data_IF_731732847123
#
_entry.id   IF_731732847123
#
_cell.length_a   1.000
_cell.length_b   1.000
_cell.length_c   1.000
_cell.angle_alpha   90.00
_cell.angle_beta   90.00
_cell.angle_gamma   90.00
#
_symmetry.space_group_name_H-M   'P 1'
#
loop_
_entity.id
_entity.type
_entity.pdbx_description
1 polymer ?
#
# COMPACT_ATOMS: atom_id res chain seq x y z
N UNK A 1 -27.97 -54.98 -40.89
CA UNK A 1 -26.38 -54.63 -41.93
C UNK A 1 -27.01 -52.97 -41.92
N UNK A 2 -26.24 -51.91 -41.27
CA UNK A 2 -26.68 -50.89 -41.69
C UNK A 2 -25.19 -50.58 -42.02
N UNK A 3 -24.77 -49.79 -43.05
CA UNK A 3 -23.34 -49.34 -43.63
C UNK A 3 -23.41 -47.91 -43.18
N UNK A 4 -22.55 -47.66 -42.10
CA UNK A 4 -21.93 -46.57 -41.74
C UNK A 4 -21.38 -45.90 -43.03
N UNK A 5 -21.36 -44.70 -43.71
CA UNK A 5 -20.80 -43.51 -44.84
C UNK A 5 -20.54 -42.95 -43.95
N UNK A 6 -19.18 -42.68 -43.23
CA UNK A 6 -18.64 -41.79 -43.41
C UNK A 6 -17.64 -41.22 -44.28
N UNK A 7 -18.80 -39.82 -45.05
CA UNK A 7 -17.49 -39.46 -46.57
C UNK A 7 -16.84 -38.81 -45.46
N UNK A 8 -15.13 -38.92 -45.04
CA UNK A 8 -14.41 -38.19 -45.11
C UNK A 8 -14.19 -36.95 -46.14
N UNK A 9 -14.98 -35.77 -45.92
CA UNK A 9 -14.73 -34.74 -46.63
C UNK A 9 -13.26 -34.12 -46.18
N UNK A 10 -12.17 -34.19 -46.89
CA UNK A 10 -10.82 -33.23 -46.85
C UNK A 10 -11.53 -32.16 -47.22
N UNK A 11 -10.78 -31.09 -47.06
CA UNK A 11 -10.19 -29.74 -46.61
C UNK A 11 -10.10 -29.53 -48.42
N UNK A 12 -10.31 -28.53 -48.94
CA UNK A 12 -10.23 -27.91 -50.09
C UNK A 12 -8.76 -27.02 -50.14
N UNK A 13 -7.82 -27.43 -51.57
CA UNK A 13 -6.89 -26.44 -51.45
C UNK A 13 -7.00 -24.70 -51.29
N UNK A 14 -8.05 -24.63 -52.28
CA UNK A 14 -8.35 -23.24 -52.67
C UNK A 14 -9.33 -22.55 -50.99
N UNK A 15 -10.04 -23.66 -50.04
CA UNK A 15 -10.25 -23.24 -48.74
C UNK A 15 -9.20 -22.65 -47.83
N UNK A 16 -8.30 -23.59 -47.97
CA UNK A 16 -6.66 -23.26 -47.08
C UNK A 16 -6.24 -22.18 -47.62
N UNK A 17 -6.36 -21.95 -48.80
CA UNK A 17 -5.48 -20.37 -49.40
C UNK A 17 -6.29 -19.57 -48.60
N UNK A 18 -7.42 -19.05 -48.73
CA UNK A 18 -8.10 -18.22 -48.46
C UNK A 18 -8.24 -18.32 -46.75
N UNK A 19 -8.17 -18.73 -45.93
CA UNK A 19 -8.32 -19.28 -44.48
C UNK A 19 -6.83 -18.59 -44.34
N UNK A 20 -5.29 -18.97 -44.89
CA UNK A 20 -4.43 -18.28 -44.37
C UNK A 20 -4.45 -16.72 -44.60
N UNK A 21 -5.48 -16.06 -45.85
CA UNK A 21 -5.09 -14.74 -46.16
C UNK A 21 -6.04 -14.15 -45.33
N UNK A 22 -7.29 -14.51 -44.51
CA UNK A 22 -8.19 -13.78 -43.13
C UNK A 22 -7.32 -13.99 -42.36
N UNK A 23 -6.50 -15.12 -41.66
CA UNK A 23 -5.34 -14.82 -40.72
C UNK A 23 -4.28 -13.89 -40.78
N UNK A 24 -3.80 -13.92 -42.05
CA UNK A 24 -2.62 -12.63 -42.17
C UNK A 24 -3.51 -11.73 -41.91
N UNK A 25 -4.65 -11.46 -42.72
CA UNK A 25 -5.22 -9.90 -42.51
C UNK A 25 -5.34 -9.42 -40.86
N UNK A 26 -6.05 -10.43 -39.92
CA UNK A 26 -6.52 -10.50 -38.63
C UNK A 26 -5.23 -10.51 -37.87
N UNK A 27 -3.81 -11.01 -38.12
CA UNK A 27 -3.09 -11.04 -37.18
C UNK A 27 -2.36 -9.75 -36.86
N UNK A 28 -2.38 -8.62 -38.58
CA UNK A 28 -1.77 -7.18 -38.99
C UNK A 28 -3.06 -6.64 -38.34
N UNK A 29 -3.84 -6.35 -38.21
CA UNK A 29 -5.01 -5.39 -37.67
C UNK A 29 -4.89 -5.58 -35.86
N UNK A 30 -4.50 -6.60 -35.32
CA UNK A 30 -4.44 -7.24 -33.75
C UNK A 30 -2.98 -6.71 -33.27
N UNK A 31 -1.72 -7.01 -34.18
CA UNK A 31 -0.73 -6.57 -33.40
C UNK A 31 -0.56 -5.51 -32.96
N UNK A 32 -0.65 -4.32 -33.23
CA UNK A 32 -0.69 -2.60 -32.87
C UNK A 32 -1.80 -2.61 -31.79
N UNK A 33 -2.63 -3.22 -31.43
CA UNK A 33 -3.60 -3.69 -31.13
C UNK A 33 -2.91 -4.23 -29.22
N UNK A 34 -2.27 -5.11 -29.44
CA UNK A 34 -1.57 -6.10 -28.79
C UNK A 34 -0.13 -5.46 -27.81
N UNK A 35 0.88 -4.86 -29.02
CA UNK A 35 1.60 -4.16 -28.89
C UNK A 35 1.39 -3.14 -27.93
N UNK A 36 -0.11 -2.43 -27.58
CA UNK A 36 -0.27 -0.71 -26.82
C UNK A 36 -0.53 -1.74 -25.18
N UNK A 37 -1.14 -2.94 -24.97
CA UNK A 37 -1.93 -3.57 -24.61
C UNK A 37 -0.25 -4.23 -22.96
N UNK A 38 0.14 -4.81 -24.23
CA UNK A 38 1.49 -5.26 -23.71
C UNK A 38 2.59 -4.18 -22.81
N UNK A 39 2.53 -2.78 -23.71
CA UNK A 39 3.16 -1.88 -23.31
C UNK A 39 2.56 -0.94 -21.69
N UNK A 40 1.04 -0.76 -21.94
CA UNK A 40 0.69 -0.41 -20.57
C UNK A 40 0.99 -1.67 -19.27
N UNK A 41 0.25 -2.76 -19.59
CA UNK A 41 1.05 -3.89 -18.81
C UNK A 41 3.23 -3.82 -17.99
N UNK A 42 3.27 -3.64 -18.98
CA UNK A 42 4.56 -3.00 -18.81
C UNK A 42 5.12 -2.06 -18.00
N UNK A 43 4.43 -0.80 -18.28
CA UNK A 43 4.02 0.12 -17.16
C UNK A 43 3.56 0.25 -16.07
N UNK A 44 2.28 -0.70 -15.90
CA UNK A 44 1.67 -0.89 -14.89
C UNK A 44 2.68 -1.38 -13.80
N UNK A 45 3.12 -2.87 -14.78
CA UNK A 45 3.93 -3.37 -13.35
C UNK A 45 5.34 -2.59 -12.90
N UNK A 46 5.88 -1.83 -14.06
CA UNK A 46 6.92 -0.44 -13.34
C UNK A 46 6.16 0.24 -12.09
N UNK A 47 5.24 0.76 -12.72
CA UNK A 47 5.03 1.73 -11.42
C UNK A 47 4.45 1.05 -10.03
N UNK A 48 4.46 -0.64 -10.37
CA UNK A 48 3.66 -1.22 -8.97
C UNK A 48 5.25 -1.47 -8.75
N UNK A 49 6.14 -1.60 -9.32
CA UNK A 49 8.04 -1.58 -9.11
C UNK A 49 8.30 -0.05 -7.92
N UNK A 50 8.05 0.49 -8.44
CA UNK A 50 8.58 2.14 -7.86
C UNK A 50 7.93 1.88 -6.89
N UNK A 51 6.48 1.73 -6.71
CA UNK A 51 5.50 1.45 -5.17
C UNK A 51 6.22 0.84 -4.11
N UNK A 52 6.60 -0.22 -5.00
CA UNK A 52 7.65 -1.71 -3.60
C UNK A 52 8.39 -0.80 -3.05
N UNK A 53 9.44 0.39 -3.74
CA UNK A 53 10.78 0.73 -3.29
C UNK A 53 10.48 2.19 -2.41
N UNK A 54 9.21 2.56 -2.81
CA UNK A 54 8.64 3.41 -1.57
C UNK A 54 8.35 3.03 -0.36
N UNK A 55 7.31 1.94 -0.64
CA UNK A 55 7.56 1.31 0.85
C UNK A 55 8.17 0.95 1.10
N UNK A 56 9.14 -0.10 0.94
CA UNK A 56 10.65 -0.47 1.29
C UNK A 56 11.36 0.67 1.98
N UNK A 57 11.43 1.54 1.23
CA UNK A 57 12.09 2.92 2.13
C UNK A 57 11.39 3.39 3.80
N UNK A 58 9.89 3.61 3.58
CA UNK A 58 9.44 4.12 4.33
C UNK A 58 9.20 2.38 5.68
N UNK A 59 9.38 1.47 5.15
CA UNK A 59 9.74 0.69 6.58
C UNK A 59 11.15 0.50 6.95
N UNK A 60 12.00 1.27 6.13
CA UNK A 60 13.55 0.75 6.43
C UNK A 60 13.94 2.32 7.10
N UNK A 61 13.23 3.40 7.20
CA UNK A 61 13.63 4.35 7.66
C UNK A 61 13.35 4.33 9.17
N UNK A 62 12.32 3.35 9.58
CA UNK A 62 11.73 3.29 10.89
C UNK A 62 13.07 2.83 11.85
N UNK A 63 14.14 1.46 10.89
CA UNK A 63 15.17 0.79 11.97
C UNK A 63 16.49 1.40 11.35
N UNK A 64 16.27 2.13 11.00
CA UNK A 64 17.65 2.91 10.35
C UNK A 64 17.75 4.58 9.86
N UNK A 65 17.70 5.31 10.57
CA UNK A 65 17.30 6.98 10.11
C UNK A 65 17.71 7.48 9.06
N UNK A 66 19.26 7.55 9.10
CA UNK A 66 20.10 7.78 8.47
C UNK A 66 20.28 7.11 6.70
N UNK A 67 19.27 5.99 7.02
CA UNK A 67 19.15 4.97 5.38
C UNK A 67 18.79 6.29 4.38
N UNK A 68 19.71 6.13 3.06
CA UNK A 68 19.30 6.66 1.99
C UNK A 68 18.40 5.94 0.96
N UNK A 69 17.47 7.02 0.43
CA UNK A 69 16.79 6.16 -0.66
C UNK A 69 17.24 5.06 -1.62
N UNK A 70 18.63 5.38 -2.21
CA UNK A 70 19.66 5.20 -2.97
C UNK A 70 19.77 3.67 -2.60
N UNK A 71 20.10 3.71 -1.24
CA UNK A 71 20.73 2.16 -0.66
C UNK A 71 19.31 1.12 -0.65
N UNK A 72 17.96 1.60 -0.33
CA UNK A 72 17.20 0.60 -0.62
C UNK A 72 16.61 0.44 -1.70
N UNK A 73 17.15 1.18 -2.81
CA UNK A 73 16.75 0.73 -4.77
C UNK A 73 17.83 -0.01 -4.99
N UNK A 74 18.93 0.16 -4.51
CA UNK A 74 20.14 -0.46 -4.70
C UNK A 74 20.00 -1.90 -4.33
N UNK A 75 19.53 -2.19 -2.95
CA UNK A 75 19.52 -3.44 -2.61
C UNK A 75 18.35 -3.90 -3.19
N UNK A 76 16.57 -3.50 -3.44
CA UNK A 76 15.89 -4.01 -4.38
C UNK A 76 16.49 -4.23 -5.83
N UNK A 77 17.30 -3.86 -6.52
CA UNK A 77 17.86 -3.93 -7.93
C UNK A 77 18.33 -5.37 -7.67
N UNK A 78 19.55 -5.00 -6.58
CA UNK A 78 21.08 -6.10 -6.79
C UNK A 78 20.21 -7.40 -6.31
N UNK A 79 19.63 -7.29 -4.70
CA UNK A 79 19.52 -8.08 -3.94
C UNK A 79 18.17 -8.85 -4.60
N UNK A 80 17.40 -8.02 -4.52
CA UNK A 80 15.20 -8.66 -5.03
C UNK A 80 14.95 -8.20 -6.64
N UNK A 81 15.89 -8.55 -7.46
CA UNK A 81 16.15 -8.78 -8.22
C UNK A 81 14.60 -7.78 -9.08
N UNK A 82 14.78 -6.57 -8.82
CA UNK A 82 13.55 -5.43 -9.20
C UNK A 82 14.23 -4.94 -10.65
N UNK A 83 13.10 -5.65 -12.12
CA UNK A 83 13.67 -5.05 -13.00
C UNK A 83 12.53 -4.70 -13.63
N UNK A 84 13.01 -3.35 -14.37
CA UNK A 84 11.75 -2.48 -15.31
C UNK A 84 11.46 -3.55 -16.78
N UNK A 85 10.08 -4.01 -16.99
CA UNK A 85 9.52 -5.15 -17.70
C UNK A 85 9.75 -4.13 -19.04
N UNK A 86 10.16 -2.86 -19.34
CA UNK A 86 10.90 -2.72 -20.96
C UNK A 86 12.18 -2.40 -20.82
N UNK A 87 12.77 -2.58 -19.86
CA UNK A 87 14.51 -2.83 -19.54
C UNK A 87 15.02 -1.66 -19.19
N UNK A 88 13.93 -0.41 -18.73
CA UNK A 88 14.61 0.93 -17.95
C UNK A 88 15.45 0.61 -17.02
N UNK A 89 15.95 1.59 -16.54
CA UNK A 89 17.30 1.78 -15.19
C UNK A 89 16.33 2.43 -13.67
N UNK A 90 16.13 1.98 -13.33
CA UNK A 90 15.44 2.79 -11.40
C UNK A 90 16.79 3.37 -10.98
N UNK A 91 16.13 4.70 -10.82
CA UNK A 91 17.36 6.18 -10.07
C UNK A 91 16.26 6.76 -9.65
N UNK A 92 17.33 7.56 -8.07
CA UNK A 92 16.68 8.67 -7.28
C UNK A 92 17.02 10.00 -7.90
N UNK A 93 16.05 10.53 -7.91
CA UNK A 93 16.26 12.17 -7.72
C UNK A 93 15.47 12.81 -7.14
N UNK A 94 16.52 13.64 -6.20
CA UNK A 94 16.04 14.67 -5.56
C UNK A 94 15.79 15.85 -6.28
N UNK A 95 14.36 16.35 -5.69
CA UNK A 95 14.04 17.74 -6.25
C UNK A 95 13.16 18.85 -5.29
N UNK A 96 14.25 18.27 -3.67
CA UNK A 96 14.34 19.38 -2.56
C UNK A 96 15.37 18.62 -1.64
N UNK A 97 15.27 19.44 -0.96
CA UNK A 97 16.15 18.71 0.74
C UNK A 97 15.52 17.73 1.20
N UNK A 98 14.68 17.71 1.64
CA UNK A 98 13.80 16.38 1.69
C UNK A 98 12.95 15.96 0.75
N UNK A 99 13.00 15.95 0.02
CA UNK A 99 11.99 15.60 -1.23
C UNK A 99 12.28 14.90 -2.60
N UNK A 100 12.36 13.66 -2.62
CA UNK A 100 12.78 12.97 -4.00
C UNK A 100 11.70 12.50 -4.41
N UNK A 101 11.84 11.45 -5.83
CA UNK A 101 11.52 10.84 -6.62
C UNK A 101 11.74 9.75 -7.00
N UNK A 102 11.26 8.84 -7.51
CA UNK A 102 11.74 7.32 -7.97
C UNK A 102 11.36 7.42 -9.29
N UNK A 103 12.74 7.43 -10.30
CA UNK A 103 12.32 7.53 -11.77
C UNK A 103 12.82 6.25 -12.09
N UNK A 104 12.17 6.24 -13.39
CA UNK A 104 12.33 4.70 -14.37
C UNK A 104 12.86 5.91 -15.90
N UNK A 105 14.22 5.04 -16.50
CA UNK A 105 14.29 6.38 -17.66
C UNK A 105 13.51 5.50 -18.61
N UNK A 106 12.60 4.81 -18.91
CA UNK A 106 11.44 4.42 -19.58
C UNK A 106 10.10 4.95 -19.64
N UNK A 107 9.83 4.83 -18.34
CA UNK A 107 7.91 5.11 -17.77
C UNK A 107 8.07 6.41 -16.73
N UNK A 108 9.09 7.25 -16.42
CA UNK A 108 9.09 8.45 -15.89
C UNK A 108 9.33 8.56 -14.57
N UNK A 109 8.95 9.20 -13.95
CA UNK A 109 8.80 9.77 -12.68
C UNK A 109 8.07 9.28 -11.57
N UNK A 110 8.30 8.83 -10.48
CA UNK A 110 7.14 8.41 -9.23
C UNK A 110 6.37 10.03 -8.83
N UNK A 111 5.46 9.82 -8.28
CA UNK A 111 5.10 11.19 -7.00
C UNK A 111 6.12 11.70 -6.08
N UNK A 112 6.55 12.53 -5.85
CA UNK A 112 7.38 13.59 -4.69
C UNK A 112 6.91 12.70 -3.30
N UNK A 113 8.09 11.79 -2.98
CA UNK A 113 8.10 11.32 -1.38
C UNK A 113 9.05 12.20 -0.61
N UNK A 114 8.52 12.68 0.49
CA UNK A 114 9.28 13.06 1.46
C UNK A 114 10.68 12.09 2.30
N UNK A 115 11.38 12.74 2.14
CA UNK A 115 12.51 11.97 3.49
C UNK A 115 12.67 12.46 4.79
N UNK A 116 11.71 13.23 5.15
CA UNK A 116 11.34 13.54 6.79
C UNK A 116 11.37 12.41 7.30
N UNK A 117 11.41 11.45 8.40
CA UNK A 117 11.25 10.98 9.09
C UNK A 117 9.89 10.68 9.55
N UNK A 118 9.82 12.13 10.09
CA UNK A 118 7.68 12.12 10.80
C UNK A 118 6.93 11.67 9.63
N UNK A 119 7.35 12.73 8.49
CA UNK A 119 6.07 12.93 7.08
C UNK A 119 6.24 11.07 6.22
N UNK A 120 7.87 10.83 6.26
CA UNK A 120 7.73 9.65 5.58
C UNK A 120 7.19 8.15 6.27
N UNK A 121 6.89 7.91 7.51
CA UNK A 121 6.71 7.23 8.97
C UNK A 121 4.69 7.40 8.75
N UNK A 122 4.84 8.48 8.72
CA UNK A 122 3.28 8.40 8.91
C UNK A 122 2.49 8.46 7.46
N UNK A 123 2.81 8.78 6.13
CA UNK A 123 2.38 8.08 5.02
C UNK A 123 2.40 7.15 4.84
N UNK A 124 3.85 6.26 5.40
CA UNK A 124 3.76 5.15 4.65
C UNK A 124 2.33 3.95 5.79
N UNK A 125 2.61 4.52 6.83
CA UNK A 125 1.75 3.51 7.71
C UNK A 125 0.10 3.89 7.39
N UNK A 126 -0.16 4.83 7.01
CA UNK A 126 -1.37 6.19 6.51
C UNK A 126 -1.94 4.86 5.05
N UNK A 127 -1.25 5.24 4.22
CA UNK A 127 -1.33 4.88 2.70
C UNK A 127 -1.53 3.06 2.47
N UNK A 128 -0.71 2.56 3.55
CA UNK A 128 -0.48 1.53 3.46
C UNK A 128 -2.20 0.71 4.24
N UNK A 129 -2.75 1.19 5.23
CA UNK A 129 -4.43 0.91 5.40
C UNK A 129 -5.10 1.97 4.33
N UNK A 130 -5.20 2.48 3.88
CA UNK A 130 -5.77 3.35 3.13
C UNK A 130 -5.94 2.54 2.11
N UNK A 131 -4.91 1.51 1.36
CA UNK A 131 -5.23 0.62 0.05
C UNK A 131 -6.07 -0.78 0.29
N UNK A 132 -6.53 -0.90 1.86
CA UNK A 132 -7.81 -2.01 2.45
C UNK A 132 -9.07 -1.33 2.17
N UNK A 133 -8.95 0.34 2.23
CA UNK A 133 -10.43 1.01 2.52
C UNK A 133 -10.28 1.71 0.72
N UNK A 134 -9.59 1.53 -0.04
CA UNK A 134 -9.96 2.06 -1.58
C UNK A 134 -9.61 1.49 -2.68
N UNK A 135 -8.25 0.52 -2.65
CA UNK A 135 -7.26 -0.16 -3.67
C UNK A 135 -7.71 -1.32 -3.85
N UNK A 136 -7.66 -2.14 -2.30
CA UNK A 136 -8.02 -3.47 -2.82
C UNK A 136 -9.62 -3.83 -3.34
N UNK A 137 -9.64 -5.13 -3.89
CA UNK A 137 -11.04 -6.00 -3.47
C UNK A 137 -11.45 -6.74 -2.80
N UNK A 138 -12.24 -6.72 -2.28
CA UNK A 138 -12.43 -7.56 -1.20
C UNK A 138 -11.96 -9.14 -1.64
N UNK A 139 -12.28 -9.66 -2.88
CA UNK A 139 -11.50 -11.02 -2.94
C UNK A 139 -10.38 -10.73 -2.57
N UNK A 140 -9.79 -9.95 -3.34
CA UNK A 140 -7.91 -9.73 -3.01
C UNK A 140 -7.68 -10.00 -1.59
N UNK A 141 -8.34 -8.66 -0.69
CA UNK A 141 -8.36 -8.83 1.11
C UNK A 141 -8.47 -10.48 1.16
N UNK A 142 -9.11 -11.26 1.03
CA UNK A 142 -9.70 -12.71 1.27
C UNK A 142 -8.63 -13.42 0.50
N UNK A 143 -8.17 -13.09 -0.60
CA UNK A 143 -7.18 -13.71 -0.63
C UNK A 143 -5.29 -13.96 -0.01
N UNK A 144 -5.13 -12.40 0.37
CA UNK A 144 -4.48 -12.13 1.45
C UNK A 144 -4.43 -12.65 2.75
N UNK A 145 -6.11 -12.27 3.30
CA UNK A 145 -6.11 -13.56 4.60
C UNK A 145 -5.48 -14.62 4.33
N UNK A 146 -6.14 -15.25 3.55
CA UNK A 146 -6.03 -17.06 3.12
C UNK A 146 -4.30 -17.44 3.23
N UNK A 147 -4.03 -16.51 2.27
CA UNK A 147 -2.64 -16.98 2.08
C UNK A 147 -2.17 -16.67 3.15
N UNK A 148 -2.26 -16.15 4.14
CA UNK A 148 -1.44 -15.88 5.00
C UNK A 148 -2.15 -16.51 6.51
N UNK A 149 -2.87 -17.36 6.09
CA UNK A 149 -3.43 -18.10 7.40
C UNK A 149 -4.63 -18.03 8.18
N UNK A 150 -5.28 -16.54 7.70
CA UNK A 150 -5.74 -16.01 9.20
C UNK A 150 -7.38 -15.78 8.25
N UNK A 151 -8.65 -15.78 9.22
CA UNK A 151 -10.12 -15.93 9.08
C UNK A 151 -10.23 -14.94 7.99
N UNK A 152 -10.95 -15.64 7.21
CA UNK A 152 -11.84 -14.63 5.78
C UNK A 152 -12.81 -13.96 6.05
N UNK A 153 -14.03 -14.73 7.07
CA UNK A 153 -15.19 -14.96 7.54
C UNK A 153 -15.76 -13.17 7.33
N UNK A 154 -14.71 -12.72 8.17
CA UNK A 154 -14.86 -10.96 8.65
C UNK A 154 -13.87 -10.65 8.70
N UNK A 155 -13.49 -9.26 7.66
CA UNK A 155 -12.54 -8.58 7.51
C UNK A 155 -12.79 -7.44 8.55
N UNK A 156 -12.80 -7.13 9.64
CA UNK A 156 -12.29 -6.17 10.43
C UNK A 156 -10.93 -5.56 10.87
N UNK A 157 -10.81 -4.18 11.30
CA UNK A 157 -9.61 -3.84 11.80
C UNK A 157 -8.52 -4.65 12.30
N UNK A 158 -8.79 -5.56 13.26
CA UNK A 158 -8.06 -6.14 13.93
C UNK A 158 -7.36 -7.32 13.17
N UNK A 159 -8.33 -7.75 12.34
CA UNK A 159 -7.72 -8.74 11.25
C UNK A 159 -6.69 -8.49 10.26
N UNK A 160 -7.45 -6.85 9.73
CA UNK A 160 -6.10 -5.74 8.82
C UNK A 160 -5.14 -5.67 9.71
N UNK A 161 -5.01 -5.57 11.08
CA UNK A 161 -3.74 -5.53 11.66
C UNK A 161 -3.22 -6.46 12.05
N UNK A 162 -3.84 -7.49 12.23
CA UNK A 162 -2.96 -8.98 12.12
C UNK A 162 -2.40 -9.27 11.25
N UNK A 163 -2.57 -9.08 10.22
CA UNK A 163 -2.22 -9.34 8.50
C UNK A 163 -1.20 -8.40 8.39
N UNK A 164 -0.98 -7.51 8.66
CA UNK A 164 -0.05 -6.18 8.36
C UNK A 164 1.11 -6.16 9.66
N UNK A 165 0.87 -6.58 10.98
CA UNK A 165 1.77 -7.18 11.57
C UNK A 165 2.44 -8.38 11.05
N UNK A 166 1.63 -9.69 10.90
CA UNK A 166 2.51 -10.69 10.28
C UNK A 166 3.13 -10.60 9.62
N UNK A 167 2.90 -9.95 7.83
CA UNK A 167 3.26 -10.15 6.28
C UNK A 167 4.23 -8.83 6.19
N UNK A 168 3.98 -7.61 6.84
CA UNK A 168 4.42 -6.54 6.96
C UNK A 168 5.48 -5.82 8.35
N UNK A 169 5.24 -6.05 9.00
CA UNK A 169 5.64 -5.63 10.30
C UNK A 169 6.32 -6.49 11.18
N UNK A 170 6.62 -7.81 10.62
CA UNK A 170 7.77 -8.81 11.35
C UNK A 170 7.20 -8.95 12.55
N UNK A 171 5.60 -9.02 12.78
CA UNK A 171 5.24 -9.53 14.57
C UNK A 171 5.01 -8.13 15.36
N UNK A 172 5.46 -7.29 15.33
CA UNK A 172 6.11 -5.82 15.94
C UNK A 172 5.38 -4.48 15.09
N UNK A 173 4.71 -3.70 15.72
CA UNK A 173 4.37 -2.66 15.37
C UNK A 173 6.02 -1.60 15.43
N UNK A 174 5.96 -0.56 14.06
CA UNK A 174 7.34 0.03 14.70
C UNK A 174 7.55 0.94 15.68
N UNK A 175 8.11 0.53 16.50
CA UNK A 175 9.09 1.33 17.85
C UNK A 175 9.29 2.79 17.15
N UNK A 176 8.79 3.80 17.64
CA UNK A 176 9.14 5.16 17.10
C UNK A 176 10.14 6.01 18.51
N UNK A 177 11.02 6.86 17.70
CA UNK A 177 11.94 7.53 18.57
C UNK A 177 11.30 8.40 19.00
N UNK A 178 11.66 8.63 20.27
CA UNK A 178 10.77 9.52 21.21
C UNK A 178 11.57 10.64 21.32
N UNK A 179 12.61 11.22 20.49
CA UNK A 179 13.12 12.58 20.03
C UNK A 179 12.68 13.19 18.74
N UNK A 180 11.79 11.97 17.90
CA UNK A 180 11.13 12.55 16.59
C UNK A 180 9.61 13.51 17.57
N UNK A 181 9.23 12.24 18.53
CA UNK A 181 7.90 12.49 18.97
C UNK A 181 7.67 13.08 20.28
N UNK A 182 8.21 14.55 20.63
CA UNK A 182 8.55 14.82 22.18
C UNK A 182 6.34 14.96 23.24
N UNK A 183 7.02 15.13 24.21
CA UNK A 183 5.36 15.81 24.65
C UNK A 183 3.88 14.87 25.23
N UNK A 184 4.70 13.47 25.19
CA UNK A 184 3.55 12.44 25.39
C UNK A 184 3.89 12.69 26.92
N UNK A 185 2.33 12.34 27.58
CA UNK A 185 2.70 11.27 28.92
C UNK A 185 2.73 9.84 29.23
N UNK A 186 3.65 9.88 28.86
CA UNK A 186 3.77 8.00 28.48
C UNK A 186 5.35 7.81 28.87
N UNK A 187 5.83 7.10 29.91
CA UNK A 187 6.95 6.71 30.46
C UNK A 187 7.48 5.76 29.24
N UNK A 188 6.39 4.65 28.66
CA UNK A 188 6.91 4.02 27.61
C UNK A 188 7.52 3.58 26.53
N UNK A 189 7.80 2.77 25.69
CA UNK A 189 7.88 2.82 24.17
C UNK A 189 6.86 3.25 23.66
N UNK A 190 6.99 4.05 22.77
CA UNK A 190 5.39 4.12 21.94
C UNK A 190 5.65 3.57 20.41
N UNK A 191 4.07 2.98 19.65
CA UNK A 191 4.55 2.34 18.40
C UNK A 191 3.66 3.10 17.42
N UNK A 192 4.48 3.14 16.16
CA UNK A 192 3.17 3.81 15.02
C UNK A 192 2.15 2.57 14.47
N UNK A 193 0.97 3.00 14.55
CA UNK A 193 -0.05 2.04 14.11
C UNK A 193 -1.20 2.67 13.11
N UNK A 194 -1.61 1.56 12.04
CA UNK A 194 -2.95 2.28 11.44
C UNK A 194 -4.10 1.95 12.15
N UNK A 195 -5.19 2.09 12.12
CA UNK A 195 -6.19 2.20 12.80
C UNK A 195 -7.73 2.44 10.94
N UNK A 196 -8.41 1.49 10.59
CA UNK A 196 -9.84 1.49 10.28
C UNK A 196 -10.75 1.42 11.31
N UNK A 197 -12.27 1.93 10.49
CA UNK A 197 -13.18 1.80 11.25
C UNK A 197 -13.69 0.85 10.58
N UNK A 198 -14.12 -0.04 10.23
CA UNK A 198 -15.04 -0.63 9.75
C UNK A 198 -16.31 -0.90 10.53
N UNK A 199 -17.66 -0.19 10.23
CA UNK A 199 -18.56 -0.03 11.17
C UNK A 199 -19.10 -1.32 11.94
N UNK A 200 -19.02 -1.66 13.64
CA UNK A 200 -19.05 -2.40 13.96
C UNK A 200 -20.95 -2.50 14.46
N UNK A 201 -22.12 -2.10 13.40
CA UNK A 201 -23.15 -2.28 13.64
C UNK A 201 -23.05 -3.70 12.79
N UNK A 202 -24.08 -4.47 12.94
CA UNK A 202 -24.59 -5.61 12.41
C UNK A 202 -24.57 -5.34 10.49
N UNK A 203 -23.56 -5.43 10.14
CA UNK A 203 -23.53 -5.21 8.76
C UNK A 203 -22.67 -4.40 7.81
N UNK A 204 -22.01 -3.65 8.82
CA UNK A 204 -20.39 -3.16 8.66
C UNK A 204 -19.78 -3.73 7.73
N UNK A 205 -19.22 -3.33 6.48
CA UNK A 205 -18.19 -4.52 5.73
C UNK A 205 -17.59 -3.75 5.39
N UNK A 206 -15.86 -4.16 4.98
CA UNK A 206 -14.85 -3.29 4.53
C UNK A 206 -15.18 -2.15 3.19
N UNK A 207 -16.36 -3.00 2.12
CA UNK A 207 -16.75 -1.86 1.49
C UNK A 207 -17.54 -0.49 1.62
N UNK A 208 -17.56 -0.61 2.58
CA UNK A 208 -18.23 1.07 3.07
C UNK A 208 -17.18 1.58 3.38
N UNK A 209 -16.09 1.17 3.30
CA UNK A 209 -14.65 2.20 4.00
C UNK A 209 -14.01 3.00 2.68
N UNK A 210 -13.63 4.31 3.55
CA UNK A 210 -13.48 5.03 2.43
C UNK A 210 -12.06 5.80 3.69
N UNK A 211 -11.17 6.52 2.60
CA UNK A 211 -10.48 7.67 3.32
C UNK A 211 -10.49 8.13 4.87
N UNK A 212 -12.05 8.29 5.18
CA UNK A 212 -12.82 9.27 6.41
C UNK A 212 -12.63 8.02 7.38
N UNK A 213 -12.66 6.36 6.98
CA UNK A 213 -12.28 5.54 7.80
C UNK A 213 -11.12 5.19 8.32
N UNK A 214 -10.12 5.76 7.47
CA UNK A 214 -8.31 5.29 8.15
C UNK A 214 -7.76 6.12 8.31
N UNK A 215 -6.54 6.06 9.46
CA UNK A 215 -6.04 7.28 9.75
C UNK A 215 -4.67 6.43 10.76
N UNK A 216 -3.24 7.14 10.94
CA UNK A 216 -2.05 6.79 11.49
C UNK A 216 -2.43 7.39 12.80
N UNK A 217 -1.81 6.87 14.04
CA UNK A 217 -1.61 7.51 15.20
C UNK A 217 -0.34 5.99 15.80
N UNK A 218 -0.08 7.12 16.96
CA UNK A 218 1.19 6.74 17.87
C UNK A 218 0.40 6.43 19.25
N UNK A 219 1.00 4.93 19.68
CA UNK A 219 0.17 4.61 21.09
C UNK A 219 1.34 3.84 21.75
N UNK A 220 0.67 2.91 22.83
CA UNK A 220 1.84 2.26 23.39
C UNK A 220 2.13 1.34 23.26
N UNK A 221 0.94 0.38 22.40
CA UNK A 221 1.31 -1.17 22.00
C UNK A 221 1.84 -1.20 20.86
N UNK A 222 3.03 -2.12 21.26
CA UNK A 222 3.43 -3.12 20.24
C UNK A 222 3.16 -3.45 19.74
N UNK A 223 2.19 -4.47 19.54
CA UNK A 223 0.81 -4.95 19.04
C UNK A 223 -0.71 -5.56 19.42
N UNK A 224 -1.38 -6.28 18.77
CA UNK A 224 -2.72 -6.11 18.69
C UNK A 224 -3.22 -7.13 20.27
N UNK A 225 -2.49 -7.61 21.17
CA UNK A 225 -2.43 -8.16 22.67
C UNK A 225 -3.06 -7.19 23.35
N UNK A 226 -2.54 -6.15 23.92
CA UNK A 226 -2.26 -5.25 24.69
C UNK A 226 -3.79 -4.62 24.94
N UNK A 227 -4.40 -4.14 26.12
CA UNK A 227 -5.45 -3.76 26.05
C UNK A 227 -5.48 -2.01 25.90
N UNK A 228 -4.52 -1.43 25.98
CA UNK A 228 -4.08 0.12 25.59
C UNK A 228 -4.62 0.74 23.62
N UNK A 229 -4.41 -0.32 22.85
CA UNK A 229 -4.12 -0.47 21.65
C UNK A 229 -4.74 0.17 21.27
N UNK A 230 -6.52 1.48 21.51
CA UNK A 230 -6.63 2.45 20.92
C UNK A 230 -6.23 3.43 21.66
N UNK A 231 -5.73 3.88 22.47
CA UNK A 231 -5.00 5.32 22.51
C UNK A 231 -4.27 5.85 21.85
N UNK A 232 -3.73 6.31 21.23
CA UNK A 232 -3.32 7.71 20.46
C UNK A 232 -2.87 8.64 21.10
N UNK A 233 -1.53 8.87 21.46
CA UNK A 233 -0.92 10.03 21.74
C UNK A 233 -0.26 10.69 21.07
N UNK A 234 -0.39 10.50 19.69
CA UNK A 234 0.10 11.18 18.72
C UNK A 234 -0.93 11.05 17.32
N UNK A 235 -1.53 12.04 16.62
CA UNK A 235 -2.31 11.43 14.93
C UNK A 235 -1.49 12.22 13.85
N UNK A 236 -1.48 11.51 12.86
CA UNK A 236 -0.99 11.93 11.73
C UNK A 236 -2.38 12.68 10.80
N UNK A 237 -1.93 13.72 10.42
CA UNK A 237 -2.97 14.60 9.57
C UNK A 237 -2.33 14.26 7.84
N UNK A 238 -3.11 13.36 7.22
CA UNK A 238 -2.88 12.96 5.77
C UNK A 238 -2.91 13.74 4.76
N UNK A 239 -3.44 15.01 5.19
CA UNK A 239 -3.95 16.38 4.34
C UNK A 239 -2.71 17.31 4.47
N UNK A 240 -2.69 17.57 6.05
CA UNK A 240 -1.33 18.34 6.34
C UNK A 240 0.05 18.33 6.14
N UNK A 241 0.77 16.55 6.40
CA UNK A 241 1.17 15.67 6.28
C UNK A 241 1.96 16.07 8.05
N UNK A 242 1.19 16.00 8.65
CA UNK A 242 1.63 16.84 9.63
C UNK A 242 1.24 15.84 11.36
N UNK A 243 2.35 15.41 12.12
CA UNK A 243 1.67 14.88 13.65
C UNK A 243 1.10 15.62 14.52
N UNK A 244 0.35 15.51 15.28
CA UNK A 244 -0.48 16.41 16.30
C UNK A 244 -0.45 15.73 17.71
N UNK A 245 -0.25 16.36 18.75
CA UNK A 245 -0.57 15.86 19.98
C UNK A 245 -1.22 16.69 20.91
N UNK A 246 -1.94 16.36 22.10
CA UNK A 246 -2.57 16.85 23.14
C UNK A 246 -0.87 17.89 24.06
N UNK A 247 -1.60 18.94 24.31
CA UNK A 247 -0.56 20.04 24.80
C UNK A 247 -0.10 19.45 25.99
N UNK A 248 -0.67 19.09 26.77
CA UNK A 248 -0.56 18.27 27.98
C UNK A 248 0.12 16.65 27.89
N UNK A 249 -0.20 16.65 26.92
CA UNK A 249 0.77 14.98 26.20
C UNK A 249 -0.13 13.76 26.89
N UNK A 250 -1.34 14.03 26.87
CA UNK A 250 -2.73 12.99 27.29
C UNK A 250 -2.97 12.39 25.94
N UNK A 251 -3.39 10.88 26.33
CA UNK A 251 -3.69 10.56 25.20
C UNK A 251 -5.30 10.54 25.14
N UNK A 252 -5.87 10.36 23.69
CA UNK A 252 -7.56 10.29 23.42
C UNK A 252 -7.72 8.49 22.72
N UNK A 253 -8.94 8.38 22.83
CA UNK A 253 -9.45 7.39 22.46
C UNK A 253 -9.88 7.35 20.67
N UNK A 254 -9.86 6.48 20.57
CA UNK A 254 -9.81 6.50 18.90
C UNK A 254 -10.98 4.80 18.30
N UNK A 255 -10.87 4.06 19.14
CA UNK A 255 -11.94 3.18 18.38
C UNK A 255 -13.23 3.88 18.15
N UNK A 256 -13.54 3.00 17.24
CA UNK A 256 -15.28 3.39 16.72
C UNK A 256 -15.78 4.75 15.91
N UNK A 257 -14.22 5.60 15.75
CA UNK A 257 -14.36 6.87 15.08
C UNK A 257 -13.51 6.67 13.75
N UNK A 258 -14.39 8.06 12.94
CA UNK A 258 -13.76 7.91 11.35
C UNK A 258 -12.60 8.88 11.92
N UNK A 259 -11.79 9.56 10.72
CA UNK A 259 -10.83 10.57 10.97
C UNK A 259 -11.49 12.11 11.15
N UNK A 260 -12.55 11.87 10.92
CA UNK A 260 -13.31 13.48 10.56
C UNK A 260 -13.90 13.63 12.16
N UNK A 261 -14.49 12.39 12.69
CA UNK A 261 -14.30 12.25 14.17
C UNK A 261 -13.01 12.54 15.34
N UNK A 262 -12.14 11.68 14.76
CA UNK A 262 -11.01 12.14 16.00
C UNK A 262 -10.29 13.90 15.20
N UNK A 263 -9.87 13.83 14.25
CA UNK A 263 -9.94 15.23 13.97
C UNK A 263 -10.32 15.89 14.22
N UNK A 264 -12.14 16.06 14.40
CA UNK A 264 -13.07 17.39 15.14
C UNK A 264 -12.60 17.41 16.98
N UNK A 265 -12.23 16.05 17.53
CA UNK A 265 -11.96 16.24 19.00
C UNK A 265 -10.44 16.58 19.37
N UNK A 266 -9.59 16.68 18.57
CA UNK A 266 -7.91 16.26 18.47
C UNK A 266 -7.67 17.81 17.77
N UNK A 267 -7.41 17.89 16.52
CA UNK A 267 -6.73 18.94 15.99
C UNK A 267 -7.66 20.14 16.19
N UNK A 268 -8.94 19.90 15.57
CA UNK A 268 -9.91 21.45 15.75
C UNK A 268 -10.13 22.11 17.01
N UNK A 269 -10.11 20.74 17.92
CA UNK A 269 -10.21 21.00 19.54
C UNK A 269 -8.82 21.55 20.52
N UNK A 270 -7.68 21.97 19.33
CA UNK A 270 -6.54 22.12 20.34
C UNK A 270 -5.35 21.44 20.51
N UNK A 271 -5.24 20.67 19.87
CA UNK A 271 -3.95 19.68 19.27
C UNK A 271 -3.26 20.51 18.95
N UNK A 272 -1.36 20.48 19.29
CA UNK A 272 -0.63 21.24 18.68
C UNK A 272 0.54 20.58 17.86
N UNK A 273 0.97 21.11 16.70
CA UNK A 273 2.10 19.85 16.14
C UNK A 273 3.02 19.52 16.51
N UNK A 274 3.87 18.43 16.26
CA UNK A 274 4.96 17.83 16.56
C UNK A 274 6.04 18.42 16.09
N UNK A 275 7.10 19.62 16.43
CA UNK A 275 8.26 20.03 16.07
C UNK A 275 9.37 18.96 15.91
#
# INVERSE_FOLDING_TARGET
MGKNTDTDKGFSLIELIIAIAILIILIGLLAPQFMKYIEKSRKAVCMNNVDVVISEYQVAIIEDRDIKPEKVLDDMVKNRGLECPSKGEYSIIHTGDELFVVNCSVHGNSEGVSSDPKITIGDGVYNTILKFAEEYTVDEIIKMFKDAGLPTNSIRNDTIREYLLKEVYGGQWPKVDKSLFTGANYGGDLYIQPYINVKNTSGGNISDTNKDSVFAYIGPSKDDISGQKWQAYFIYDPDSKQWYRDAKGNACLIMNKNWSTVKSETIDNGWIPVN
#
